data_IF_514466068056
#
_entry.id   IF_514466068056
#
_cell.length_a   1.000
_cell.length_b   1.000
_cell.length_c   1.000
_cell.angle_alpha   90.00
_cell.angle_beta   90.00
_cell.angle_gamma   90.00
#
_symmetry.space_group_name_H-M   'P 1'
#
loop_
_entity.id
_entity.type
_entity.pdbx_description
1 polymer ?
#
# COMPACT_ATOMS: atom_id res chain seq x y z
N UNK A 1 6.44 -19.66 11.78
CA UNK A 1 5.88 -20.96 12.50
C UNK A 1 6.71 -21.87 13.51
N UNK A 2 8.26 -21.86 13.15
CA UNK A 2 9.06 -22.36 14.59
C UNK A 2 9.46 -21.57 15.51
N UNK A 3 9.50 -20.06 15.56
CA UNK A 3 9.06 -19.46 17.00
C UNK A 3 7.53 -19.85 17.77
N UNK A 4 6.61 -19.76 16.65
CA UNK A 4 5.18 -19.53 17.42
C UNK A 4 4.95 -20.94 18.08
N UNK A 5 5.80 -21.89 17.88
CA UNK A 5 5.32 -23.28 18.02
C UNK A 5 6.57 -23.76 19.46
N UNK A 6 7.26 -22.91 19.37
CA UNK A 6 8.25 -22.67 20.85
C UNK A 6 7.93 -21.72 21.98
N UNK A 7 6.83 -20.37 21.53
CA UNK A 7 5.72 -19.89 22.27
C UNK A 7 4.84 -21.05 22.80
N UNK A 8 4.45 -21.39 21.67
CA UNK A 8 2.68 -22.58 22.28
C UNK A 8 3.46 -23.68 23.40
N UNK A 9 4.78 -23.90 23.21
CA UNK A 9 4.83 -25.18 23.88
C UNK A 9 5.44 -25.03 25.22
N UNK A 10 5.61 -23.44 25.74
CA UNK A 10 6.38 -23.35 26.90
C UNK A 10 5.09 -21.71 27.34
N UNK A 11 3.99 -21.99 27.78
CA UNK A 11 2.86 -20.65 28.02
C UNK A 11 2.71 -20.09 29.46
N UNK A 12 4.01 -20.22 30.21
CA UNK A 12 3.70 -20.10 31.56
C UNK A 12 5.47 -19.57 32.15
N UNK A 13 6.32 -19.76 31.51
CA UNK A 13 7.57 -19.18 31.77
C UNK A 13 7.65 -17.73 31.28
N UNK A 14 8.06 -16.83 32.69
CA UNK A 14 8.49 -15.66 32.01
C UNK A 14 10.21 -15.48 31.42
N UNK A 15 9.76 -15.27 30.33
CA UNK A 15 10.85 -15.60 29.16
C UNK A 15 11.53 -14.02 28.97
N UNK A 16 12.44 -14.03 30.07
CA UNK A 16 13.37 -13.20 30.34
C UNK A 16 14.21 -12.77 29.06
N UNK A 17 13.98 -12.47 27.86
CA UNK A 17 15.21 -12.66 26.80
C UNK A 17 16.26 -12.37 27.01
N UNK A 18 17.55 -12.99 27.66
CA UNK A 18 18.90 -12.80 28.00
C UNK A 18 19.69 -12.88 27.18
N UNK A 19 19.17 -12.93 25.70
CA UNK A 19 20.18 -12.24 24.86
C UNK A 19 20.11 -11.87 23.64
N UNK A 20 20.64 -10.51 23.08
CA UNK A 20 20.81 -9.62 22.22
C UNK A 20 19.93 -10.08 21.03
N UNK A 21 20.69 -11.07 19.97
CA UNK A 21 19.89 -12.23 19.13
C UNK A 21 17.95 -12.57 19.11
N UNK A 22 17.77 -12.94 20.31
CA UNK A 22 16.37 -13.38 20.74
C UNK A 22 15.77 -12.44 20.83
N UNK A 23 15.95 -11.04 20.97
CA UNK A 23 15.70 -10.12 21.45
C UNK A 23 15.27 -9.16 19.92
N UNK A 24 15.90 -9.25 19.17
CA UNK A 24 15.81 -9.04 17.94
C UNK A 24 14.75 -10.30 17.06
N UNK A 25 14.83 -11.30 17.18
CA UNK A 25 13.98 -12.45 16.65
C UNK A 25 12.77 -12.18 17.02
N UNK A 26 12.25 -11.73 18.24
CA UNK A 26 10.88 -11.68 18.88
C UNK A 26 10.37 -10.02 18.30
N UNK A 27 11.34 -9.39 18.16
CA UNK A 27 11.08 -7.59 17.89
C UNK A 27 10.04 -7.91 15.81
N UNK A 28 10.89 -8.97 15.45
CA UNK A 28 11.15 -9.25 13.78
C UNK A 28 9.85 -9.62 14.15
N UNK A 29 9.04 -10.74 14.82
CA UNK A 29 8.21 -11.46 14.73
C UNK A 29 6.70 -10.47 15.27
N UNK A 30 6.80 -9.94 16.17
CA UNK A 30 5.81 -8.52 16.35
C UNK A 30 5.29 -7.90 15.29
N UNK A 31 6.50 -7.27 14.79
CA UNK A 31 6.87 -6.96 13.58
C UNK A 31 5.57 -7.05 12.48
N UNK A 32 6.24 -8.42 12.13
CA UNK A 32 5.19 -9.61 11.09
C UNK A 32 4.15 -9.51 11.52
N UNK A 33 3.96 -9.83 12.36
CA UNK A 33 2.70 -10.14 13.03
C UNK A 33 1.81 -8.64 12.94
N UNK A 34 2.40 -7.77 13.18
CA UNK A 34 1.40 -6.36 12.98
C UNK A 34 1.63 -6.20 11.28
N UNK A 35 2.18 -6.22 10.64
CA UNK A 35 2.04 -6.10 9.57
C UNK A 35 1.61 -7.19 8.62
N UNK A 36 0.70 -8.14 8.80
CA UNK A 36 -0.09 -9.40 8.54
C UNK A 36 -1.70 -8.35 9.23
N UNK A 37 -1.89 -8.26 10.17
CA UNK A 37 -2.56 -7.66 10.85
C UNK A 37 -3.34 -6.35 10.11
N UNK A 38 -2.58 -5.81 9.22
CA UNK A 38 -2.78 -4.38 8.97
C UNK A 38 -3.41 -4.84 7.38
N UNK A 39 -2.83 -6.03 6.86
CA UNK A 39 -3.00 -6.52 5.87
C UNK A 39 -4.42 -6.88 5.84
N UNK A 40 -4.97 -7.91 6.96
CA UNK A 40 -6.12 -8.60 6.67
C UNK A 40 -7.18 -7.87 7.08
N UNK A 41 -7.16 -6.59 7.84
CA UNK A 41 -7.69 -5.94 7.97
C UNK A 41 -8.28 -5.19 6.67
N UNK A 42 -6.82 -4.49 5.58
CA UNK A 42 -7.44 -4.21 4.32
C UNK A 42 -8.06 -4.90 3.28
N UNK A 43 -7.51 -6.72 3.39
CA UNK A 43 -8.13 -7.03 2.88
C UNK A 43 -9.58 -7.16 3.10
N UNK A 44 -10.01 -7.28 4.51
CA UNK A 44 -11.85 -7.40 4.66
C UNK A 44 -12.49 -6.57 4.25
N UNK A 45 -11.72 -5.05 4.25
CA UNK A 45 -12.48 -4.02 3.36
C UNK A 45 -12.58 -4.14 2.48
N UNK A 46 -11.13 -4.25 1.36
CA UNK A 46 -11.68 -4.47 0.42
C UNK A 46 -12.62 -5.32 -0.62
N UNK A 47 -12.20 -6.44 -0.17
CA UNK A 47 -13.54 -7.64 -0.26
C UNK A 47 -14.71 -7.85 0.34
N UNK A 48 -14.93 -7.01 0.90
CA UNK A 48 -17.04 -6.82 1.69
C UNK A 48 -17.46 -6.79 0.79
N UNK A 49 -19.01 -7.37 1.43
CA UNK A 49 -19.91 -6.98 0.36
C UNK A 49 -20.74 -5.25 1.56
N UNK A 50 -20.36 -5.05 2.11
CA UNK A 50 -20.47 -3.64 2.59
C UNK A 50 -19.52 -2.64 2.32
N UNK A 51 -20.43 -1.68 1.37
CA UNK A 51 -19.34 -0.80 1.19
C UNK A 51 -19.00 0.27 1.76
N UNK A 52 -18.06 0.78 1.26
CA UNK A 52 -17.31 2.12 2.18
C UNK A 52 -18.33 3.39 2.24
N UNK A 53 -18.06 3.88 3.04
CA UNK A 53 -19.20 4.82 3.34
C UNK A 53 -18.30 5.99 2.55
N UNK A 54 -19.98 7.01 1.67
CA UNK A 54 -19.08 7.55 1.12
C UNK A 54 -18.79 9.17 1.71
N UNK A 55 -18.71 9.61 2.73
CA UNK A 55 -17.93 10.39 3.76
C UNK A 55 -16.98 9.99 3.81
N UNK A 56 -16.46 9.57 3.92
CA UNK A 56 -15.04 9.00 3.83
C UNK A 56 -13.92 9.03 2.80
N UNK A 57 -14.64 9.12 1.66
CA UNK A 57 -14.35 9.87 0.00
C UNK A 57 -14.19 11.25 -0.20
N UNK A 58 -15.26 11.82 1.02
CA UNK A 58 -15.57 13.13 0.89
C UNK A 58 -14.56 14.53 1.28
N UNK A 59 -13.85 13.35 2.56
CA UNK A 59 -12.56 14.21 3.10
C UNK A 59 -11.39 14.11 2.60
N UNK A 60 -11.37 14.10 1.20
CA UNK A 60 -10.15 13.62 0.21
C UNK A 60 -9.76 14.85 -0.08
N UNK A 61 -9.82 16.08 -0.38
CA UNK A 61 -10.08 17.50 -0.41
C UNK A 61 -8.59 17.96 -0.68
N UNK A 62 -8.00 17.89 0.97
CA UNK A 62 -6.72 17.96 1.10
C UNK A 62 -5.83 17.10 1.47
N UNK A 63 -4.85 17.26 1.64
CA UNK A 63 -3.49 16.27 1.96
C UNK A 63 -3.40 15.99 3.57
N UNK A 64 -3.64 17.37 3.87
CA UNK A 64 -3.81 17.88 5.12
C UNK A 64 -4.87 17.17 5.93
N UNK A 65 -6.15 17.06 4.71
CA UNK A 65 -7.81 16.83 5.53
C UNK A 65 -7.34 14.99 5.58
N UNK A 66 -6.59 14.58 4.75
CA UNK A 66 -6.19 13.02 4.95
C UNK A 66 -5.32 12.53 5.95
N UNK A 67 -4.52 13.27 6.06
CA UNK A 67 -3.74 12.71 7.41
C UNK A 67 -4.09 12.97 8.99
N UNK A 68 -5.09 14.11 8.82
CA UNK A 68 -5.95 14.62 10.21
C UNK A 68 -6.88 13.88 10.49
N UNK A 69 -6.70 12.98 10.10
CA UNK A 69 -8.48 12.18 9.97
C UNK A 69 -8.30 11.33 11.15
N UNK A 70 -9.39 11.47 12.19
CA UNK A 70 -9.22 11.06 13.62
C UNK A 70 -9.76 9.64 13.32
N UNK A 71 -10.34 9.18 12.33
CA UNK A 71 -10.95 8.34 12.04
C UNK A 71 -9.65 7.21 11.25
N UNK A 72 -8.97 6.26 11.50
CA UNK A 72 -8.35 5.25 10.43
C UNK A 72 -8.90 4.51 10.28
N UNK A 73 -9.87 4.00 8.60
CA UNK A 73 -10.83 3.04 7.76
C UNK A 73 -10.23 1.89 8.17
N UNK A 74 -8.73 1.50 8.46
CA UNK A 74 -8.46 0.11 8.98
C UNK A 74 -9.00 -0.18 9.98
N UNK A 75 -8.91 0.74 11.07
CA UNK A 75 -9.48 0.72 12.71
C UNK A 75 -11.20 0.07 12.60
N UNK A 76 -12.02 0.26 10.98
CA UNK A 76 -13.14 0.20 11.45
C UNK A 76 -13.46 -0.92 10.63
N UNK A 77 -12.33 -2.00 9.91
CA UNK A 77 -12.20 -3.19 9.40
C UNK A 77 -13.43 -3.97 9.95
N UNK A 78 -13.86 -4.49 11.36
CA UNK A 78 -14.34 -4.79 11.68
C UNK A 78 -16.00 -4.31 11.37
N UNK A 79 -16.20 -3.40 11.37
CA UNK A 79 -17.79 -3.33 10.94
C UNK A 79 -17.70 -3.85 8.92
N UNK A 80 -17.03 -4.02 8.75
CA UNK A 80 -17.29 -5.09 7.25
C UNK A 80 -17.36 -6.46 7.60
N UNK A 81 -17.95 -6.92 6.46
CA UNK A 81 -18.34 -8.20 6.39
C UNK A 81 -16.97 -8.95 5.89
N UNK A 82 -16.98 -9.82 6.60
CA UNK A 82 -15.80 -11.30 6.23
C UNK A 82 -16.18 -12.35 5.11
N UNK A 83 -17.90 -11.85 4.33
CA UNK A 83 -17.85 -12.78 3.34
C UNK A 83 -17.45 -11.75 1.60
N UNK A 84 -16.57 -12.08 1.48
CA UNK A 84 -16.06 -11.68 -0.14
C UNK A 84 -16.89 -11.36 -1.43
N UNK A 85 -17.14 -10.49 -2.09
CA UNK A 85 -17.83 -10.51 -3.20
C UNK A 85 -17.77 -11.34 -4.46
N UNK A 86 -18.21 -12.44 -4.80
CA UNK A 86 -17.71 -13.70 -5.72
C UNK A 86 -17.65 -12.89 -6.83
N UNK A 87 -18.50 -11.84 -7.21
CA UNK A 87 -18.10 -11.58 -8.83
C UNK A 87 -18.66 -9.82 -8.72
N UNK A 88 -18.26 -9.56 -9.92
CA UNK A 88 -18.09 -7.65 -10.44
C UNK A 88 -19.59 -7.87 -10.59
N UNK A 89 -20.63 -6.90 -9.74
CA UNK A 89 -22.21 -6.96 -10.81
C UNK A 89 -22.14 -6.52 -12.30
N UNK A 90 -22.84 -7.41 -13.00
CA UNK A 90 -22.89 -7.25 -14.43
C UNK A 90 -23.35 -6.05 -14.78
N UNK A 91 -24.39 -5.05 -14.26
CA UNK A 91 -24.41 -4.08 -14.24
C UNK A 91 -23.38 -2.34 -13.72
N UNK A 92 -22.68 -3.07 -13.08
CA UNK A 92 -21.25 -2.62 -13.19
C UNK A 92 -20.22 -2.78 -14.50
N UNK A 93 -20.24 -3.75 -15.45
CA UNK A 93 -19.40 -3.79 -16.51
C UNK A 93 -20.09 -3.23 -17.46
N UNK A 94 -21.25 -3.50 -17.51
CA UNK A 94 -22.63 -2.92 -18.18
C UNK A 94 -21.72 -0.92 -18.28
N UNK A 95 -22.53 -0.71 -17.18
CA UNK A 95 -21.92 0.77 -17.32
C UNK A 95 -20.61 0.94 -17.49
N UNK A 96 -19.65 0.15 -17.56
CA UNK A 96 -18.50 0.44 -17.43
C UNK A 96 -18.13 0.17 -19.46
N UNK A 97 -19.10 -0.60 -19.61
CA UNK A 97 -18.42 -0.78 -21.10
C UNK A 97 -19.46 0.77 -22.04
N UNK A 98 -20.33 1.28 -21.42
CA UNK A 98 -20.94 2.07 -21.96
C UNK A 98 -20.13 3.54 -21.82
N UNK A 99 -19.84 3.91 -20.58
CA UNK A 99 -19.49 5.25 -19.93
C UNK A 99 -18.13 5.32 -19.57
N UNK A 100 -16.98 3.95 -20.09
CA UNK A 100 -16.29 4.11 -19.65
C UNK A 100 -15.74 3.41 -18.26
N UNK A 101 -14.55 3.40 -17.64
CA UNK A 101 -14.03 2.55 -16.54
C UNK A 101 -14.10 3.54 -15.10
N UNK A 102 -14.07 4.92 -15.30
CA UNK A 102 -14.60 5.55 -14.61
C UNK A 102 -16.16 6.25 -13.89
N UNK A 103 -17.38 5.63 -14.93
CA UNK A 103 -18.43 5.81 -14.40
C UNK A 103 -19.14 5.64 -12.94
N UNK A 104 -18.95 4.65 -12.22
CA UNK A 104 -19.09 4.24 -11.28
C UNK A 104 -18.61 4.63 -10.03
N UNK A 105 -18.95 5.58 -9.22
CA UNK A 105 -18.34 5.82 -8.01
C UNK A 105 -18.41 5.51 -6.71
N UNK A 106 -17.39 5.27 -5.79
CA UNK A 106 -15.99 5.10 -5.87
C UNK A 106 -15.85 4.23 -6.66
N UNK A 107 -14.35 4.66 -7.49
CA UNK A 107 -13.34 3.94 -8.66
C UNK A 107 -13.32 2.82 -7.69
N UNK A 108 -12.78 1.48 -8.12
CA UNK A 108 -12.11 0.82 -7.58
C UNK A 108 -10.15 1.65 -7.11
N UNK A 109 -9.85 2.44 -7.98
CA UNK A 109 -8.72 3.04 -7.47
C UNK A 109 -8.67 3.86 -6.23
N UNK A 110 -9.48 4.52 -6.08
CA UNK A 110 -9.93 5.36 -5.30
C UNK A 110 -9.70 4.67 -3.80
N UNK A 111 -10.05 3.53 -3.60
CA UNK A 111 -9.95 3.09 -2.07
C UNK A 111 -8.46 2.77 -2.24
N UNK A 112 -7.72 2.09 -3.23
CA UNK A 112 -6.68 1.62 -3.12
C UNK A 112 -5.71 2.67 -2.68
N UNK A 113 -6.08 3.58 -3.44
CA UNK A 113 -5.19 5.00 -3.20
C UNK A 113 -5.49 5.53 -1.60
N UNK A 114 -6.71 5.50 -1.23
CA UNK A 114 -6.93 5.83 -0.18
C UNK A 114 -6.04 4.68 1.12
N UNK A 115 -5.96 3.70 1.08
CA UNK A 115 -5.54 2.61 1.60
C UNK A 115 -3.87 3.37 1.86
N UNK A 116 -3.36 3.62 0.92
CA UNK A 116 -1.69 4.11 1.00
C UNK A 116 -1.69 4.89 2.04
N UNK A 117 -2.19 5.75 2.00
CA UNK A 117 -2.41 6.90 3.42
C UNK A 117 -2.91 5.80 4.76
N UNK A 118 -4.14 5.46 4.44
CA UNK A 118 -4.43 4.45 5.90
C UNK A 118 -3.24 3.87 6.61
N UNK A 119 -2.73 2.75 5.51
CA UNK A 119 -1.69 2.11 5.84
C UNK A 119 0.31 3.20 6.62
N UNK A 120 0.36 4.22 5.91
CA UNK A 120 1.03 5.15 6.55
C UNK A 120 1.01 5.23 7.52
N UNK A 121 -0.09 5.73 7.92
CA UNK A 121 -0.67 6.28 9.36
C UNK A 121 -0.24 5.62 10.20
N UNK A 122 -0.07 3.93 10.33
CA UNK A 122 0.01 2.84 11.13
C UNK A 122 1.44 2.80 11.17
N UNK A 123 1.87 3.15 10.59
CA UNK A 123 3.61 3.00 11.03
C UNK A 123 4.04 4.62 11.60
N UNK A 124 4.91 3.37 12.85
CA UNK A 124 5.64 4.39 13.85
C UNK A 124 6.56 5.56 12.96
N UNK A 125 7.13 5.59 12.37
CA UNK A 125 8.15 6.48 11.50
C UNK A 125 7.09 7.60 10.66
N UNK A 126 6.30 7.27 10.58
CA UNK A 126 5.32 7.81 9.33
C UNK A 126 4.76 9.47 10.32
N UNK A 127 4.69 9.29 11.47
CA UNK A 127 4.38 10.53 12.27
C UNK A 127 5.85 11.22 12.53
N UNK A 128 6.92 10.83 12.44
CA UNK A 128 8.33 11.62 12.13
C UNK A 128 8.64 12.42 10.96
N UNK A 129 7.66 11.97 10.17
CA UNK A 129 7.88 12.95 8.84
C UNK A 129 7.37 14.20 8.79
N UNK A 130 7.58 15.43 8.03
CA UNK A 130 7.28 16.45 8.21
C UNK A 130 5.47 16.05 7.05
N UNK A 131 4.92 17.39 7.06
CA UNK A 131 3.86 17.37 5.47
C UNK A 131 4.22 16.87 4.18
N UNK A 132 5.39 17.92 4.09
CA UNK A 132 5.60 17.62 2.69
C UNK A 132 6.06 15.95 2.73
N UNK A 133 6.85 15.96 2.89
CA UNK A 133 7.54 14.47 3.21
C UNK A 133 6.55 13.17 3.38
N UNK A 134 5.59 13.49 3.95
CA UNK A 134 4.23 12.36 4.17
C UNK A 134 3.64 12.61 2.70
N UNK A 135 3.70 13.97 1.99
CA UNK A 135 3.10 13.81 0.37
C UNK A 135 3.79 13.40 -0.22
N UNK A 136 5.24 13.44 -0.09
CA UNK A 136 5.92 13.00 -1.46
C UNK A 136 5.67 11.74 -0.90
N UNK A 137 6.27 10.54 -0.11
CA UNK A 137 6.32 9.38 0.34
C UNK A 137 5.15 9.12 -0.61
N UNK A 138 3.58 9.16 -0.11
CA UNK A 138 2.73 8.40 -0.38
C UNK A 138 2.26 8.91 -1.98
N UNK A 139 2.67 10.12 -2.43
CA UNK A 139 2.34 9.95 -4.02
C UNK A 139 3.25 9.56 -4.73
N UNK A 140 4.50 9.10 -4.29
CA UNK A 140 6.04 8.41 -5.21
C UNK A 140 5.14 6.56 -4.81
N UNK A 141 4.62 5.66 -3.52
CA UNK A 141 4.13 4.66 -3.47
C UNK A 141 2.88 4.52 -3.67
N UNK A 142 2.03 5.87 -3.86
CA UNK A 142 0.78 5.02 -4.51
C UNK A 142 0.31 4.18 -5.34
N UNK A 143 0.89 4.52 -6.79
CA UNK A 143 0.98 3.94 -7.77
C UNK A 143 0.99 2.35 -7.93
N UNK A 144 2.66 2.34 -7.43
CA UNK A 144 3.48 1.07 -7.23
C UNK A 144 2.44 -0.20 -6.33
N UNK A 145 2.11 0.91 -4.96
CA UNK A 145 1.39 -0.07 -4.31
C UNK A 145 -0.55 -0.67 -4.99
N UNK A 146 -0.84 0.21 -5.93
CA UNK A 146 -2.27 0.02 -6.49
C UNK A 146 -1.43 -0.84 -7.23
N UNK A 147 -0.49 -0.95 -8.38
CA UNK A 147 -0.02 -1.57 -9.03
C UNK A 147 0.30 -3.34 -7.90
N UNK A 148 0.73 -3.46 -7.07
CA UNK A 148 1.04 -4.38 -6.57
C UNK A 148 -0.30 -5.77 -5.59
N UNK A 149 -1.32 -4.46 -5.35
CA UNK A 149 -2.60 -5.00 -5.24
C UNK A 149 -3.58 -5.44 -6.53
N UNK A 150 -3.08 -4.88 -7.40
CA UNK A 150 -4.13 -5.51 -8.60
C UNK A 150 -3.05 -6.66 -9.34
N UNK A 151 -1.85 -6.62 -9.07
CA UNK A 151 -1.07 -8.10 -9.47
C UNK A 151 -1.07 -8.96 -8.59
N UNK A 152 -1.10 -9.16 -7.27
CA UNK A 152 -1.70 -10.34 -6.32
C UNK A 152 -3.06 -10.82 -6.78
N UNK A 153 -4.09 -9.77 -6.93
CA UNK A 153 -5.43 -10.26 -7.45
C UNK A 153 -4.99 -10.93 -8.77
N UNK A 154 -4.46 -10.49 -9.62
CA UNK A 154 -4.86 -11.13 -11.12
C UNK A 154 -4.03 -12.57 -10.68
N UNK A 155 -2.81 -12.51 -9.83
CA UNK A 155 -1.89 -14.28 -10.08
C UNK A 155 -2.91 -14.86 -8.83
N UNK A 156 -4.12 -14.41 -8.27
CA UNK A 156 -4.76 -15.24 -7.63
C UNK A 156 -6.13 -15.45 -8.43
N UNK A 157 -5.82 -14.92 -9.82
CA UNK A 157 -6.90 -15.20 -10.83
C UNK A 157 -6.23 -16.07 -12.30
N UNK A 158 -4.59 -16.09 -12.20
CA UNK A 158 -4.01 -16.63 -13.38
C UNK A 158 -3.38 -15.59 -14.77
N UNK A 159 -2.66 -14.66 -14.61
CA UNK A 159 -2.18 -13.91 -15.56
C UNK A 159 -0.82 -13.34 -15.56
N UNK A 160 -0.59 -12.96 -16.91
CA UNK A 160 1.17 -13.66 -16.93
C UNK A 160 1.96 -12.07 -17.53
N UNK A 161 2.02 -10.99 -17.14
CA UNK A 161 3.14 -10.21 -17.85
C UNK A 161 3.66 -9.39 -16.61
N UNK A 162 5.32 -9.02 -17.10
CA UNK A 162 5.53 -7.68 -16.40
C UNK A 162 7.75 -7.40 -16.52
N UNK A 163 7.75 -6.10 -16.48
CA UNK A 163 9.26 -6.21 -17.41
C UNK A 163 9.50 -4.66 -16.40
N UNK A 164 10.85 -4.15 -15.89
CA UNK A 164 11.70 -2.90 -14.72
C UNK A 164 11.88 -1.63 -15.71
N UNK A 165 12.81 -0.60 -14.75
CA UNK A 165 12.80 -0.05 -13.57
C UNK A 165 12.71 1.62 -13.62
N UNK A 166 12.54 2.58 -12.71
CA UNK A 166 13.30 3.42 -11.66
C UNK A 166 13.06 4.35 -10.64
N UNK A 167 13.46 4.80 -10.03
CA UNK A 167 13.57 5.30 -8.66
C UNK A 167 12.94 6.80 -8.43
N UNK A 168 12.21 7.16 -6.95
CA UNK A 168 11.18 8.01 -6.53
C UNK A 168 12.17 9.49 -6.16
N UNK A 169 11.58 10.76 -7.13
CA UNK A 169 11.85 12.31 -7.16
C UNK A 169 11.24 12.35 -5.88
N UNK A 170 11.65 13.26 -5.09
CA UNK A 170 11.45 14.67 -4.14
C UNK A 170 11.01 14.79 -2.82
N UNK A 171 11.92 13.59 -1.87
CA UNK A 171 12.44 14.04 -0.29
C UNK A 171 13.52 14.32 0.01
N UNK A 172 13.21 14.87 1.56
CA UNK A 172 13.98 15.90 1.99
C UNK A 172 15.67 14.85 2.45
N UNK A 173 16.20 15.41 2.49
CA UNK A 173 17.88 14.45 2.82
C UNK A 173 17.42 13.43 4.08
N UNK A 174 16.85 14.33 5.30
CA UNK A 174 16.35 13.68 6.63
C UNK A 174 15.12 12.73 6.28
N UNK A 175 14.11 12.67 5.29
CA UNK A 175 13.50 11.64 4.98
C UNK A 175 13.92 10.58 4.62
N UNK A 176 14.86 10.82 3.17
CA UNK A 176 15.50 9.74 2.83
C UNK A 176 16.38 8.78 3.87
N UNK A 177 17.23 9.67 5.00
CA UNK A 177 17.83 8.97 5.40
C UNK A 177 17.15 8.36 6.37
N UNK A 178 15.60 8.43 7.07
CA UNK A 178 14.94 7.71 7.87
C UNK A 178 14.52 6.61 7.17
N UNK A 179 13.96 6.77 5.84
CA UNK A 179 13.40 5.68 5.24
C UNK A 179 14.28 4.59 4.76
N UNK A 180 15.29 5.08 4.36
CA UNK A 180 16.42 4.54 4.27
C UNK A 180 16.71 3.27 5.70
N UNK A 181 17.17 3.51 6.62
CA UNK A 181 16.81 3.12 8.01
C UNK A 181 15.92 2.11 8.15
N UNK A 182 14.02 2.40 7.80
CA UNK A 182 13.48 2.10 8.20
C UNK A 182 12.82 0.80 7.04
N UNK A 183 13.73 0.68 6.01
CA UNK A 183 13.74 -0.19 4.70
C UNK A 183 14.47 -1.19 4.94
N UNK A 184 16.16 -1.16 5.50
CA UNK A 184 16.77 -2.20 6.04
C UNK A 184 15.51 -2.54 7.12
N UNK A 185 15.30 -1.93 8.00
CA UNK A 185 14.36 -3.06 9.34
C UNK A 185 13.77 -3.77 8.35
N UNK A 186 12.63 -3.50 7.23
CA UNK A 186 11.47 -4.30 7.43
C UNK A 186 12.40 -5.35 5.66
N UNK A 187 13.24 -5.21 5.33
CA UNK A 187 14.46 -5.88 4.69
C UNK A 187 14.66 -6.96 5.49
N UNK A 188 15.51 -6.69 6.30
CA UNK A 188 16.20 -7.67 7.09
C UNK A 188 15.05 -8.87 7.62
N UNK A 189 13.96 -8.53 8.14
CA UNK A 189 12.56 -8.98 8.56
C UNK A 189 12.20 -9.51 7.53
N UNK A 190 11.72 -9.39 6.01
CA UNK A 190 11.52 -10.30 5.48
C UNK A 190 12.51 -11.32 4.70
N UNK A 191 13.88 -10.62 4.77
CA UNK A 191 15.07 -11.86 4.64
C UNK A 191 14.90 -12.88 5.09
N UNK A 192 14.75 -12.83 6.86
CA UNK A 192 14.80 -13.51 7.91
C UNK A 192 13.63 -14.97 7.77
N UNK A 193 12.31 -14.03 7.72
CA UNK A 193 10.88 -15.06 7.44
C UNK A 193 10.98 -15.56 6.27
N UNK A 194 11.78 -15.29 4.88
CA UNK A 194 11.62 -16.40 3.47
C UNK A 194 12.76 -17.20 4.28
N UNK A 195 14.08 -16.54 4.50
CA UNK A 195 15.13 -18.05 5.03
C UNK A 195 14.29 -18.93 5.83
N UNK A 196 13.60 -18.37 7.12
CA UNK A 196 12.89 -19.32 8.18
C UNK A 196 11.66 -20.47 7.16
N UNK A 197 11.84 -20.24 5.96
CA UNK A 197 10.39 -20.79 5.28
C UNK A 197 10.77 -22.15 4.13
N UNK A 198 12.02 -21.26 3.43
CA UNK A 198 12.79 -21.77 2.79
C UNK A 198 13.94 -22.45 2.90
N UNK A 199 14.48 -22.54 4.24
CA UNK A 199 16.46 -22.32 4.21
C UNK A 199 17.25 -21.39 3.48
N UNK A 200 18.15 -21.28 3.81
CA UNK A 200 18.55 -19.91 3.91
C UNK A 200 19.31 -20.01 2.40
N UNK A 201 19.73 -20.66 1.42
CA UNK A 201 20.14 -20.56 0.46
C UNK A 201 19.21 -20.30 -0.97
N UNK A 202 17.40 -21.50 -0.60
CA UNK A 202 16.66 -20.93 -1.24
C UNK A 202 15.50 -19.74 -0.75
N UNK A 203 15.73 -19.52 0.49
CA UNK A 203 15.29 -18.00 1.24
C UNK A 203 15.94 -16.97 0.42
N UNK A 204 16.96 -16.98 0.61
CA UNK A 204 17.88 -15.94 -0.15
C UNK A 204 17.36 -15.51 -1.70
N UNK A 205 17.15 -16.42 -2.14
CA UNK A 205 17.09 -16.40 -3.79
C UNK A 205 15.64 -15.90 -3.77
N UNK A 206 14.56 -16.58 -2.89
CA UNK A 206 13.31 -16.36 -2.90
C UNK A 206 13.06 -14.52 -2.17
N UNK A 207 13.98 -13.99 -1.33
CA UNK A 207 13.88 -12.49 -1.14
C UNK A 207 14.60 -11.74 -2.48
N UNK A 208 15.37 -12.33 -3.10
CA UNK A 208 15.82 -11.25 -4.32
C UNK A 208 14.94 -11.52 -5.39
N UNK A 209 13.93 -12.37 -5.47
CA UNK A 209 12.89 -12.47 -6.43
C UNK A 209 11.19 -11.65 -5.89
N UNK A 210 11.44 -11.53 -4.73
CA UNK A 210 10.49 -10.24 -3.70
C UNK A 210 11.06 -8.74 -3.81
N UNK A 211 11.72 -8.54 -4.49
CA UNK A 211 12.60 -7.48 -4.21
C UNK A 211 13.01 -6.73 -5.59
N UNK A 212 12.95 -7.60 -6.71
CA UNK A 212 12.81 -7.58 -7.70
C UNK A 212 11.40 -7.48 -8.60
N UNK A 213 10.08 -8.11 -8.00
CA UNK A 213 8.90 -8.09 -8.21
C UNK A 213 8.61 -6.02 -7.53
N UNK A 214 9.27 -5.20 -6.18
CA UNK A 214 8.57 -4.58 -6.23
C UNK A 214 9.29 -3.46 -6.94
N UNK A 215 10.28 -3.15 -7.57
CA UNK A 215 11.27 -2.57 -8.29
C UNK A 215 10.35 -2.74 -9.47
N UNK A 216 9.84 -4.07 -9.71
CA UNK A 216 8.64 -3.97 -11.18
C UNK A 216 7.41 -2.81 -11.16
N UNK A 217 6.96 -3.30 -9.71
CA UNK A 217 6.06 -2.47 -9.45
C UNK A 217 6.14 -1.16 -9.19
N UNK A 218 6.95 -0.48 -9.26
CA UNK A 218 7.36 1.11 -9.48
C UNK A 218 6.95 1.43 -10.89
N UNK A 219 7.73 0.78 -11.96
CA UNK A 219 7.72 0.93 -12.90
C UNK A 219 6.16 1.11 -13.42
N UNK A 220 5.72 -0.08 -13.61
CA UNK A 220 4.03 -0.06 -13.83
C UNK A 220 2.98 0.44 -13.24
N UNK A 221 3.68 1.60 -11.94
CA UNK A 221 2.58 2.19 -11.46
C UNK A 221 2.95 3.36 -11.96
N UNK A 222 4.07 4.19 -12.46
CA UNK A 222 4.26 4.60 -13.48
C UNK A 222 4.18 5.08 -14.83
N UNK A 223 3.78 3.83 -15.55
CA UNK A 223 2.76 3.92 -16.75
C UNK A 223 1.80 3.76 -17.17
N UNK A 224 1.17 3.38 -15.55
CA UNK A 224 -0.37 3.05 -15.69
C UNK A 224 -0.86 4.84 -14.78
N UNK A 225 0.24 5.74 -14.38
CA UNK A 225 -0.35 7.03 -13.80
C UNK A 225 0.07 7.75 -15.42
N UNK A 226 0.63 7.17 -16.01
CA UNK A 226 0.43 8.40 -17.23
C UNK A 226 -0.32 8.07 -18.06
N UNK A 227 -0.91 6.80 -18.48
CA UNK A 227 -2.48 6.20 -18.70
C UNK A 227 -3.53 7.07 -17.93
N UNK A 228 -3.73 7.10 -17.27
CA UNK A 228 -4.57 7.76 -16.36
C UNK A 228 -4.25 9.35 -16.50
N UNK A 229 -3.01 10.03 -16.38
CA UNK A 229 -3.50 11.11 -17.13
C UNK A 229 -3.80 11.71 -18.40
N UNK A 230 -3.28 10.61 -19.31
CA UNK A 230 -4.06 10.47 -20.53
C UNK A 230 -5.72 10.64 -20.68
N UNK A 231 -6.38 9.82 -19.92
CA UNK A 231 -7.36 9.68 -19.66
C UNK A 231 -8.38 10.37 -19.10
N UNK A 232 -7.85 11.20 -18.32
CA UNK A 232 -7.95 12.31 -17.43
C UNK A 232 -8.23 13.73 -18.34
N UNK A 233 -6.84 13.98 -19.27
CA UNK A 233 -6.77 14.80 -20.17
C UNK A 233 -7.46 14.81 -21.45
N UNK A 234 -7.79 13.34 -22.12
CA UNK A 234 -7.71 13.35 -23.17
C UNK A 234 -9.15 12.72 -23.78
N UNK A 235 -9.35 11.36 -22.71
CA UNK A 235 -10.72 10.48 -23.04
C UNK A 235 -11.80 10.69 -22.02
N UNK A 236 -11.74 10.91 -20.71
CA UNK A 236 -13.04 11.22 -19.68
C UNK A 236 -12.84 12.30 -19.51
N UNK A 237 -13.68 13.49 -19.62
CA UNK A 237 -14.28 14.90 -19.04
C UNK A 237 -15.06 14.84 -17.48
N UNK A 238 -14.99 13.60 -17.30
CA UNK A 238 -15.38 13.56 -15.89
C UNK A 238 -14.40 12.81 -14.72
N UNK A 239 -13.48 12.99 -15.35
CA UNK A 239 -12.11 11.76 -14.52
C UNK A 239 -12.39 12.91 -13.24
N UNK A 240 -12.24 14.01 -13.02
CA UNK A 240 -12.29 14.87 -12.00
C UNK A 240 -13.43 15.35 -10.88
N UNK A 241 -14.79 15.03 -11.80
CA UNK A 241 -15.88 14.67 -10.75
C UNK A 241 -15.53 13.52 -10.08
N UNK A 242 -15.33 12.50 -10.59
CA UNK A 242 -15.40 10.58 -9.73
C UNK A 242 -14.02 10.67 -8.81
N UNK A 243 -13.15 11.19 -8.74
CA UNK A 243 -12.03 11.18 -8.19
C UNK A 243 -11.98 12.01 -6.99
N UNK A 244 -11.51 11.87 -6.04
CA UNK A 244 -11.43 12.94 -5.21
C UNK A 244 -10.26 13.98 -5.64
N UNK A 245 -10.35 15.36 -5.31
CA UNK A 245 -9.07 16.16 -6.05
C UNK A 245 -7.86 15.64 -5.38
N UNK A 246 -7.33 15.39 -4.08
CA UNK A 246 -6.18 14.56 -3.87
C UNK A 246 -5.77 13.35 -4.52
N UNK A 247 -6.91 12.45 -4.76
CA UNK A 247 -6.75 11.56 -5.10
C UNK A 247 -6.26 11.52 -6.77
N UNK A 248 -7.40 12.41 -7.39
CA UNK A 248 -6.69 12.54 -8.74
C UNK A 248 -5.45 12.91 -9.10
N UNK A 249 -5.21 14.14 -8.62
CA UNK A 249 -3.77 14.57 -8.03
C UNK A 249 -2.63 13.56 -8.66
N UNK A 250 -2.52 12.49 -7.12
CA UNK A 250 -1.67 11.71 -7.19
C UNK A 250 -1.89 10.47 -8.33
N UNK A 251 -2.66 10.38 -8.62
CA UNK A 251 -2.89 9.48 -9.89
C UNK A 251 -2.70 9.93 -11.21
N UNK A 252 -2.61 11.22 -11.44
CA UNK A 252 -2.06 11.84 -12.75
C UNK A 252 -0.89 12.16 -12.73
N UNK A 253 -0.82 13.26 -11.93
CA UNK A 253 0.46 14.09 -11.56
C UNK A 253 1.27 13.43 -11.18
N UNK A 254 2.47 13.40 -11.59
CA UNK A 254 3.95 12.82 -11.08
C UNK A 254 4.28 13.20 -9.83
N UNK A 255 5.86 12.01 -9.45
CA UNK A 255 6.12 13.12 -7.93
C UNK A 255 5.85 14.42 -8.24
N UNK A 256 6.19 15.29 -7.50
CA UNK A 256 6.09 16.79 -6.92
C UNK A 256 6.89 17.25 -8.08
N UNK A 257 7.02 17.90 -9.31
CA UNK A 257 7.89 18.07 -10.02
C UNK A 257 8.60 19.08 -8.96
N UNK A 258 10.20 18.94 -8.62
CA UNK A 258 10.88 19.75 -7.78
C UNK A 258 10.99 21.25 -8.01
N UNK A 259 10.59 21.94 -8.82
CA UNK A 259 10.45 22.84 -9.69
C UNK A 259 9.68 23.74 -8.82
N UNK A 260 8.85 23.13 -8.25
CA UNK A 260 7.44 23.65 -8.00
C UNK A 260 7.87 23.82 -6.23
N UNK A 261 8.81 23.38 -5.23
CA UNK A 261 9.31 23.43 -4.29
C UNK A 261 10.39 24.52 -4.01
N UNK A 262 10.77 24.89 -5.14
CA UNK A 262 12.01 26.26 -5.34
C UNK A 262 11.41 26.81 -6.16
N UNK A 263 10.87 27.86 -5.72
CA UNK A 263 11.46 29.25 -6.67
C UNK A 263 12.44 29.58 -6.70
N UNK A 264 13.07 30.05 -8.14
CA UNK A 264 14.48 30.94 -7.99
C UNK A 264 14.25 32.05 -7.02
#
# INVERSE_FOLDING_TARGET
MAFEKRMKEHPGKNVVLNSAPEQKELMNFIMMKNLLQIEEKVRRIRYSQTPVPEHLYTQCDTFESIFSRKLNLIELSNKFSTKTVQAVPAIYLEKARQFGPFCVRPAPVVLDLLFVFEIGKTFPFFDQLDNNDKVALCSNIAMPLYMLCNSFYSVQQNCDVLCTPDVSPGLSDQAQKLLYSEAEKYSAVLMSVVQANYGHAAGALRYMELMGMIVCLFNTGAKYRQMLTYISNVLDPNFDKVLPPVLAKISTKGPVESHQLFPY
#
